data_IF_032300017332
#
_entry.id   IF_032300017332
#
_cell.length_a   1.000
_cell.length_b   1.000
_cell.length_c   1.000
_cell.angle_alpha   90.00
_cell.angle_beta   90.00
_cell.angle_gamma   90.00
#
_symmetry.space_group_name_H-M   'P 1'
#
loop_
_entity.id
_entity.type
_entity.pdbx_description
1 polymer ?
#
# COMPACT_ATOMS: atom_id res chain seq x y z
N UNK A 1 -47.31 -4.97 -2.12
CA UNK A 1 -45.85 -5.58 -2.97
C UNK A 1 -44.76 -4.76 -2.17
N UNK A 2 -44.08 -5.72 -1.98
CA UNK A 2 -42.54 -5.02 -1.16
C UNK A 2 -41.93 -4.93 -2.09
N UNK A 3 -41.17 -3.93 -2.33
CA UNK A 3 -40.24 -3.67 -2.84
C UNK A 3 -38.75 -4.42 -3.49
N UNK A 4 -38.91 -5.25 -4.63
CA UNK A 4 -37.84 -6.30 -4.46
C UNK A 4 -36.18 -5.33 -4.20
N UNK A 5 -35.76 -5.38 -3.34
CA UNK A 5 -34.31 -4.91 -2.98
C UNK A 5 -33.27 -5.79 -3.76
N UNK A 6 -33.18 -5.27 -4.49
CA UNK A 6 -32.36 -5.33 -6.07
C UNK A 6 -30.49 -4.90 -5.01
N UNK A 7 -30.20 -6.54 -4.83
CA UNK A 7 -28.80 -6.64 -4.07
C UNK A 7 -28.17 -5.70 -4.55
N UNK A 8 -27.28 -4.79 -4.00
CA UNK A 8 -25.84 -4.20 -4.80
C UNK A 8 -25.29 -5.11 -5.61
N UNK A 9 -25.15 -4.25 -6.81
CA UNK A 9 -24.10 -4.77 -7.85
C UNK A 9 -22.45 -4.85 -7.04
N UNK A 10 -22.10 -5.80 -7.05
CA UNK A 10 -20.58 -6.24 -6.28
C UNK A 10 -19.47 -5.17 -7.36
N UNK A 11 -18.49 -4.47 -6.30
CA UNK A 11 -17.65 -4.04 -6.53
C UNK A 11 -16.31 -5.03 -6.39
N UNK A 12 -15.69 -5.10 -7.62
CA UNK A 12 -14.63 -6.13 -8.32
C UNK A 12 -13.22 -5.19 -7.99
N UNK A 13 -12.40 -5.39 -7.55
CA UNK A 13 -11.11 -4.57 -7.18
C UNK A 13 -9.49 -6.06 -7.70
N UNK A 14 -9.10 -5.29 -8.48
CA UNK A 14 -7.53 -6.64 -8.92
C UNK A 14 -6.48 -6.38 -7.78
N UNK A 15 -5.48 -7.25 -7.09
CA UNK A 15 -4.74 -6.44 -6.27
C UNK A 15 -3.21 -7.30 -7.08
N UNK A 16 -2.01 -5.90 -6.86
CA UNK A 16 -0.99 -6.49 -7.03
C UNK A 16 -0.10 -5.51 -5.78
N UNK A 17 0.93 -6.12 -5.54
CA UNK A 17 2.13 -5.50 -5.14
C UNK A 17 3.23 -6.12 -5.04
N UNK A 18 4.34 -5.57 -4.56
CA UNK A 18 5.84 -5.57 -4.65
C UNK A 18 6.56 -6.35 -5.67
N UNK A 19 5.82 -5.78 -7.07
CA UNK A 19 6.68 -6.25 -8.21
C UNK A 19 8.05 -5.64 -8.26
N UNK A 20 8.65 -4.81 -7.43
CA UNK A 20 10.10 -4.94 -7.20
C UNK A 20 10.59 -4.32 -8.74
N UNK A 21 10.17 -3.89 -9.58
CA UNK A 21 10.55 -3.70 -11.01
C UNK A 21 12.00 -2.51 -11.01
N UNK A 22 11.95 -1.85 -10.28
CA UNK A 22 13.48 -1.40 -9.94
C UNK A 22 14.79 -2.38 -10.01
N UNK A 23 14.19 -3.44 -9.46
CA UNK A 23 15.33 -4.33 -8.52
C UNK A 23 15.46 -5.46 -9.85
N UNK A 24 14.43 -5.66 -10.79
CA UNK A 24 14.70 -6.62 -12.04
C UNK A 24 15.33 -6.14 -13.18
N UNK A 25 16.59 -5.75 -13.28
CA UNK A 25 17.15 -5.03 -14.33
C UNK A 25 17.11 -3.68 -14.81
N UNK A 26 16.33 -3.11 -13.83
CA UNK A 26 15.51 -1.86 -14.12
C UNK A 26 14.57 -2.41 -14.97
N UNK A 27 13.70 -3.13 -15.46
CA UNK A 27 12.87 -3.42 -16.36
C UNK A 27 11.27 -3.34 -15.55
N UNK A 28 10.52 -2.64 -16.40
CA UNK A 28 9.24 -2.20 -16.02
C UNK A 28 8.54 -2.39 -17.09
N UNK A 29 8.63 -3.82 -17.03
CA UNK A 29 7.13 -4.64 -18.63
C UNK A 29 6.22 -5.73 -17.86
N UNK A 30 6.35 -5.89 -17.07
CA UNK A 30 5.39 -6.79 -16.03
C UNK A 30 4.19 -6.95 -16.43
N UNK A 31 3.29 -7.39 -16.69
CA UNK A 31 2.25 -7.63 -17.33
C UNK A 31 1.05 -7.94 -15.83
N UNK A 32 0.13 -6.88 -16.41
CA UNK A 32 -1.07 -7.14 -15.38
C UNK A 32 -2.12 -7.07 -15.60
N UNK A 33 -2.90 -8.71 -16.32
CA UNK A 33 -3.75 -8.92 -17.01
C UNK A 33 -5.00 -8.40 -16.66
N UNK A 34 -5.79 -7.93 -17.46
CA UNK A 34 -7.11 -6.97 -16.76
C UNK A 34 -8.27 -8.18 -16.18
N UNK A 35 -8.16 -7.92 -14.95
CA UNK A 35 -9.26 -9.32 -14.08
C UNK A 35 -10.79 -8.83 -13.71
N UNK A 36 -10.33 -7.59 -13.50
CA UNK A 36 -11.58 -6.50 -12.66
C UNK A 36 -11.51 -5.17 -13.34
N UNK A 37 -12.16 -4.58 -12.70
CA UNK A 37 -12.41 -2.74 -12.86
C UNK A 37 -11.39 -1.85 -12.62
N UNK A 38 -10.86 -2.06 -11.36
CA UNK A 38 -10.09 -1.53 -10.71
C UNK A 38 -8.92 -2.41 -10.09
N UNK A 39 -8.04 -1.34 -10.07
CA UNK A 39 -6.08 -2.30 -9.99
C UNK A 39 -6.02 -1.18 -8.42
N UNK A 40 -5.40 -2.11 -7.54
CA UNK A 40 -4.94 -2.02 -5.91
C UNK A 40 -3.50 -2.14 -5.86
N UNK A 41 -2.72 -1.17 -5.61
CA UNK A 41 -1.38 -1.40 -5.95
C UNK A 41 -0.47 -0.41 -4.41
N UNK A 42 -0.27 -2.00 -3.68
CA UNK A 42 -0.21 -1.27 -2.35
C UNK A 42 1.16 -1.29 -2.21
N UNK A 43 1.94 -0.33 -3.13
CA UNK A 43 3.54 -0.10 -2.57
C UNK A 43 4.16 -1.29 -3.35
N UNK A 44 5.92 -0.82 -3.51
CA UNK A 44 6.46 -1.61 -3.65
C UNK A 44 6.53 -2.23 -5.15
N UNK A 45 6.11 -1.21 -6.07
CA UNK A 45 6.00 -1.99 -7.51
C UNK A 45 6.92 -0.91 -8.35
N UNK A 46 7.62 0.37 -7.65
CA UNK A 46 8.70 0.88 -8.54
C UNK A 46 9.28 1.79 -7.63
N UNK A 47 10.34 2.68 -8.63
CA UNK A 47 10.77 3.34 -7.96
C UNK A 47 10.67 5.10 -8.87
N UNK A 48 10.69 6.25 -7.28
CA UNK A 48 10.94 7.68 -8.04
C UNK A 48 11.94 8.19 -8.80
N UNK A 49 12.86 7.55 -8.91
CA UNK A 49 13.95 7.76 -9.66
C UNK A 49 14.73 8.81 -8.83
N UNK A 50 16.53 9.00 -9.12
CA UNK A 50 17.19 9.59 -8.29
C UNK A 50 17.14 11.16 -8.65
N UNK A 51 17.16 11.78 -7.49
CA UNK A 51 17.72 13.32 -7.90
C UNK A 51 18.78 13.16 -8.56
N UNK A 52 19.55 14.84 -9.59
CA UNK A 52 20.55 14.52 -10.07
C UNK A 52 21.81 15.06 -9.12
N UNK A 53 21.62 15.65 -7.77
CA UNK A 53 22.09 15.87 -6.51
C UNK A 53 22.82 14.76 -6.01
N UNK A 54 22.45 13.27 -5.95
CA UNK A 54 23.06 12.40 -5.71
C UNK A 54 24.34 11.42 -6.22
N UNK A 55 25.56 11.42 -5.66
CA UNK A 55 26.74 10.76 -6.01
C UNK A 55 26.61 9.84 -6.92
N UNK A 56 27.35 9.83 -7.98
CA UNK A 56 27.46 9.05 -9.58
C UNK A 56 28.22 7.66 -9.19
N UNK A 57 28.35 7.48 -8.06
CA UNK A 57 28.57 6.10 -7.76
C UNK A 57 27.81 4.39 -7.88
N UNK A 58 26.51 5.18 -8.00
CA UNK A 58 25.58 4.00 -7.68
C UNK A 58 25.27 3.46 -9.58
N UNK A 59 25.34 2.15 -9.44
CA UNK A 59 24.87 1.85 -10.75
C UNK A 59 23.28 1.30 -11.27
N UNK A 60 22.68 2.45 -10.61
CA UNK A 60 21.19 1.76 -11.08
C UNK A 60 20.72 2.98 -12.05
N UNK A 61 19.86 2.28 -13.21
CA UNK A 61 19.52 2.97 -14.21
C UNK A 61 18.69 4.84 -13.48
N UNK A 62 19.32 5.89 -14.05
CA UNK A 62 18.61 7.16 -14.55
C UNK A 62 16.98 7.35 -14.02
N UNK A 63 17.11 6.39 -15.23
CA UNK A 63 15.05 6.62 -15.51
C UNK A 63 14.45 5.82 -15.18
N UNK A 64 14.19 5.77 -14.25
CA UNK A 64 13.37 4.64 -12.96
C UNK A 64 12.40 5.76 -12.77
N UNK A 65 11.99 6.76 -12.76
CA UNK A 65 10.70 7.43 -12.84
C UNK A 65 9.83 7.44 -13.74
N UNK A 66 10.91 7.92 -15.05
CA UNK A 66 10.20 7.99 -16.46
C UNK A 66 9.72 5.96 -16.26
N UNK A 67 10.20 5.27 -16.69
CA UNK A 67 9.43 4.21 -16.54
C UNK A 67 8.65 3.73 -15.96
N UNK A 68 8.75 3.95 -14.39
CA UNK A 68 7.44 3.75 -13.58
C UNK A 68 5.84 4.72 -13.77
N UNK A 69 6.47 6.09 -14.32
CA UNK A 69 4.92 6.49 -15.17
C UNK A 69 4.69 6.07 -16.10
N UNK A 70 5.01 5.41 -17.30
CA UNK A 70 4.89 4.68 -18.38
C UNK A 70 4.49 3.46 -18.16
N UNK A 71 4.83 2.65 -16.79
CA UNK A 71 4.25 1.38 -15.96
C UNK A 71 2.72 1.70 -16.20
N UNK A 72 2.55 2.96 -14.77
CA UNK A 72 1.27 3.20 -14.32
C UNK A 72 0.31 3.99 -15.25
N UNK A 73 0.62 4.57 -16.45
CA UNK A 73 0.33 4.78 -17.93
C UNK A 73 -0.75 3.88 -17.98
N UNK A 74 0.03 2.78 -18.81
CA UNK A 74 -0.61 1.54 -19.41
C UNK A 74 -1.34 0.72 -18.26
N UNK A 75 -1.66 0.89 -16.92
CA UNK A 75 -2.25 0.39 -16.04
C UNK A 75 -3.86 1.32 -16.22
N UNK A 76 -3.37 2.47 -16.32
CA UNK A 76 -4.36 3.33 -16.11
C UNK A 76 -5.13 3.67 -17.40
N UNK A 77 -4.67 3.23 -18.82
CA UNK A 77 -5.30 2.74 -20.45
C UNK A 77 -6.26 1.71 -19.94
N UNK A 78 -5.75 0.39 -19.23
CA UNK A 78 -6.44 -0.75 -18.84
C UNK A 78 -7.02 -0.87 -18.14
N UNK A 79 -7.66 -0.50 -16.66
CA UNK A 79 -8.21 -0.51 -16.03
C UNK A 79 -9.27 1.05 -15.55
N UNK A 80 -10.43 1.18 -15.21
CA UNK A 80 -11.29 2.31 -14.66
C UNK A 80 -10.93 3.44 -13.77
N UNK A 81 -9.76 2.39 -12.69
CA UNK A 81 -8.90 3.14 -12.01
C UNK A 81 -8.18 2.70 -11.58
N UNK A 82 -6.89 3.00 -11.17
CA UNK A 82 -5.84 2.89 -10.07
C UNK A 82 -5.40 3.48 -9.29
N UNK A 83 -5.38 2.80 -8.19
CA UNK A 83 -5.32 3.18 -6.50
C UNK A 83 -3.78 2.63 -6.63
N UNK A 84 -2.93 3.84 -5.90
CA UNK A 84 -1.28 3.80 -5.71
C UNK A 84 -1.21 3.93 -4.43
N UNK A 85 -0.56 3.00 -3.28
CA UNK A 85 -0.14 3.37 -2.42
C UNK A 85 1.69 3.29 -2.70
N UNK A 86 2.49 4.05 -1.55
CA UNK A 86 4.15 3.81 -1.97
C UNK A 86 3.84 3.30 -0.88
N UNK A 87 5.22 2.24 -1.26
CA UNK A 87 5.40 1.12 -0.51
C UNK A 87 7.12 2.18 0.28
N UNK A 88 8.43 1.42 0.74
CA UNK A 88 9.61 1.90 0.87
C UNK A 88 10.35 1.61 0.03
N UNK A 89 10.22 0.99 -1.22
CA UNK A 89 10.98 1.36 -2.64
C UNK A 89 11.08 2.13 -2.97
N UNK A 90 9.50 3.34 -3.29
CA UNK A 90 9.25 4.28 -4.19
C UNK A 90 10.36 5.03 -3.20
N UNK A 91 10.59 5.82 -2.51
CA UNK A 91 11.22 6.38 -2.08
C UNK A 91 12.76 5.99 -1.87
N UNK A 92 13.51 5.28 -1.54
CA UNK A 92 15.02 4.76 -1.68
C UNK A 92 15.36 5.89 -2.75
N UNK A 93 16.51 6.67 -2.13
CA UNK A 93 17.18 7.40 -2.53
C UNK A 93 16.78 9.00 -2.38
N UNK A 94 15.77 9.34 -2.10
CA UNK A 94 14.92 10.40 -1.74
C UNK A 94 14.62 10.34 -0.55
N UNK A 95 13.75 11.99 -0.22
CA UNK A 95 13.39 12.21 0.97
C UNK A 95 12.25 11.78 0.60
N UNK A 96 10.83 10.97 1.84
CA UNK A 96 9.43 10.65 1.75
C UNK A 96 8.92 12.11 0.64
N UNK A 97 9.01 13.28 1.29
CA UNK A 97 8.99 14.63 0.97
C UNK A 97 8.87 14.96 -0.84
N UNK A 98 9.82 14.35 -1.05
CA UNK A 98 10.22 14.01 -2.62
C UNK A 98 9.47 13.01 -3.46
N UNK A 99 9.48 12.03 -3.11
CA UNK A 99 8.67 10.97 -3.32
C UNK A 99 7.33 11.16 -3.26
N UNK A 100 6.86 11.79 -2.45
CA UNK A 100 5.06 11.56 -1.94
C UNK A 100 4.88 13.02 -3.62
N UNK A 101 5.49 13.97 -3.69
CA UNK A 101 5.34 15.27 -4.76
C UNK A 101 5.79 14.30 -5.77
N UNK A 102 6.34 13.79 -6.33
CA UNK A 102 6.34 13.02 -7.54
C UNK A 102 5.67 12.03 -7.70
N UNK A 103 5.36 11.27 -6.88
CA UNK A 103 4.28 10.26 -7.40
C UNK A 103 2.51 11.19 -7.54
N UNK A 104 2.53 12.75 -6.87
CA UNK A 104 1.31 13.22 -6.66
C UNK A 104 1.09 14.05 -8.34
N UNK A 105 2.94 14.09 -8.65
CA UNK A 105 3.03 14.56 -10.17
C UNK A 105 2.51 13.60 -11.29
N UNK A 106 2.60 12.54 -10.88
CA UNK A 106 2.18 11.10 -11.37
C UNK A 106 0.61 10.92 -11.92
N UNK A 107 0.06 11.30 -10.48
CA UNK A 107 -1.45 11.37 -10.73
C UNK A 107 -1.59 12.33 -11.48
N UNK A 108 -1.48 13.50 -11.56
CA UNK A 108 -1.84 14.65 -12.20
C UNK A 108 -1.33 15.02 -13.88
N UNK A 109 -0.49 13.74 -13.98
CA UNK A 109 0.39 13.42 -15.73
C UNK A 109 -0.92 13.14 -16.08
N UNK A 110 -0.78 14.00 -17.65
CA UNK A 110 -2.16 13.37 -19.17
C UNK A 110 -1.81 12.58 -19.17
N UNK A 111 -1.13 11.49 -19.35
CA UNK A 111 -0.68 10.20 -19.60
C UNK A 111 -1.49 8.92 -18.53
N UNK A 112 -1.99 9.56 -17.45
CA UNK A 112 -2.61 8.75 -16.89
C UNK A 112 -4.72 9.06 -17.00
N UNK A 113 -5.37 9.86 -18.26
CA UNK A 113 -6.00 10.27 -18.38
C UNK A 113 -7.17 10.24 -16.83
N UNK A 114 -6.99 10.84 -15.86
CA UNK A 114 -7.57 10.83 -14.68
C UNK A 114 -7.79 9.82 -13.94
N UNK A 115 -6.70 8.68 -13.99
CA UNK A 115 -7.41 7.17 -13.79
C UNK A 115 -6.57 6.66 -12.79
N UNK A 116 -5.34 7.64 -12.43
CA UNK A 116 -4.25 7.16 -11.30
C UNK A 116 -4.69 8.02 -9.83
N UNK A 117 -5.30 7.17 -8.94
CA UNK A 117 -5.33 8.03 -7.81
C UNK A 117 -3.93 7.59 -6.56
N UNK A 118 -3.75 8.67 -6.45
CA UNK A 118 -1.63 8.13 -5.06
C UNK A 118 -2.56 8.46 -3.89
N UNK A 119 -2.65 7.58 -3.00
CA UNK A 119 -3.60 7.65 -1.47
C UNK A 119 -2.03 7.41 -0.43
N UNK A 120 -1.81 8.73 -0.01
CA UNK A 120 -0.84 8.61 1.86
C UNK A 120 -1.41 9.87 2.43
N UNK A 121 -2.23 8.99 3.41
CA UNK A 121 -2.96 9.57 4.29
C UNK A 121 -4.45 10.42 3.13
N UNK A 122 -4.96 9.77 2.44
CA UNK A 122 -6.18 10.48 1.54
C UNK A 122 -7.80 9.02 1.41
N UNK A 123 -8.67 9.62 1.03
CA UNK A 123 -9.64 9.02 0.68
C UNK A 123 -9.83 8.95 -0.65
N UNK A 124 -10.90 8.15 -1.45
CA UNK A 124 -11.30 8.20 -2.10
C UNK A 124 -12.51 7.03 -2.43
N UNK A 125 -14.06 8.06 -2.48
CA UNK A 125 -15.43 7.55 -2.02
C UNK A 125 -15.86 7.07 -3.86
N UNK A 126 -15.82 5.67 -3.68
CA UNK A 126 -15.79 5.03 -5.30
C UNK A 126 -17.79 5.09 -5.00
N UNK A 127 -18.61 5.97 -6.63
CA UNK A 127 -19.54 5.85 -6.33
C UNK A 127 -20.52 5.24 -7.35
N UNK A 128 -22.15 4.85 -7.40
CA UNK A 128 -22.27 4.23 -8.60
C UNK A 128 -22.96 5.52 -9.90
N UNK A 129 -22.44 4.90 -10.78
CA UNK A 129 -22.57 5.73 -11.82
C UNK A 129 -23.63 5.12 -12.57
N UNK A 130 -24.14 4.29 -12.52
CA UNK A 130 -24.88 3.27 -13.50
C UNK A 130 -26.45 3.40 -13.21
N UNK A 131 -26.71 3.97 -11.69
CA UNK A 131 -28.68 3.71 -11.72
C UNK A 131 -29.14 5.46 -11.32
N UNK A 132 -29.66 6.00 -12.69
CA UNK A 132 -29.67 6.97 -12.64
C UNK A 132 -30.77 7.91 -11.84
N UNK A 133 -30.97 7.07 -10.37
CA UNK A 133 -31.60 7.73 -9.06
C UNK A 133 -31.08 7.62 -7.99
N UNK A 134 -29.95 7.53 -7.94
CA UNK A 134 -29.02 7.79 -6.77
C UNK A 134 -27.45 7.46 -6.77
N UNK A 135 -26.76 8.94 -6.66
CA UNK A 135 -25.38 9.38 -6.64
C UNK A 135 -24.55 8.96 -5.22
N UNK A 136 -24.93 7.68 -4.84
CA UNK A 136 -24.97 6.99 -3.34
C UNK A 136 -22.70 6.57 -3.37
N UNK A 137 -22.37 6.65 -2.53
CA UNK A 137 -21.23 6.13 -2.53
C UNK A 137 -21.47 4.45 -1.77
N UNK A 138 -20.55 3.89 -3.08
CA UNK A 138 -20.52 2.60 -2.95
C UNK A 138 -19.45 1.92 -1.62
N UNK A 139 -18.49 2.50 -1.49
CA UNK A 139 -17.40 1.93 -0.50
C UNK A 139 -16.57 3.64 -0.34
N UNK A 140 -15.72 3.50 0.73
CA UNK A 140 -14.83 4.32 0.66
C UNK A 140 -13.33 3.68 0.33
N UNK A 141 -12.28 4.05 -0.01
CA UNK A 141 -10.78 3.51 0.02
C UNK A 141 -9.79 4.37 0.91
N UNK A 142 -9.64 3.81 1.86
CA UNK A 142 -8.53 4.58 2.70
C UNK A 142 -7.36 4.13 2.40
N UNK A 143 -5.95 5.14 1.99
CA UNK A 143 -5.06 4.69 2.03
C UNK A 143 -3.74 5.71 2.61
N UNK A 144 -2.84 5.03 3.00
CA UNK A 144 -1.34 5.16 3.36
C UNK A 144 -0.28 4.35 3.35
N UNK A 145 0.83 4.64 3.44
CA UNK A 145 1.84 3.67 3.55
C UNK A 145 2.05 2.71 5.01
N UNK A 146 1.76 3.34 5.93
CA UNK A 146 1.02 2.61 7.25
C UNK A 146 3.34 2.48 7.39
N UNK A 147 3.99 3.07 7.61
CA UNK A 147 5.72 2.33 8.30
C UNK A 147 4.96 1.88 9.20
N UNK A 148 5.96 1.21 9.69
CA UNK A 148 5.64 0.41 11.33
C UNK A 148 6.39 1.55 12.17
N UNK A 149 6.13 0.53 13.75
CA UNK A 149 6.87 1.06 15.15
C UNK A 149 7.92 0.49 15.38
N UNK A 150 9.29 1.51 15.50
CA UNK A 150 10.35 0.82 16.32
C UNK A 150 10.16 0.99 17.50
N UNK A 151 10.33 -0.06 18.37
CA UNK A 151 10.05 -0.12 19.25
C UNK A 151 11.41 0.20 20.13
N UNK A 152 11.19 0.58 21.68
CA UNK A 152 12.43 1.42 22.45
C UNK A 152 13.45 0.12 22.84
N UNK A 153 12.53 -1.06 23.00
CA UNK A 153 13.44 -2.34 23.41
C UNK A 153 14.16 -3.19 22.49
N UNK A 154 14.03 -2.22 21.27
CA UNK A 154 14.86 -3.11 20.05
C UNK A 154 16.12 -2.24 20.22
N UNK A 155 17.20 -2.51 19.85
CA UNK A 155 18.52 -1.58 19.45
C UNK A 155 18.39 -0.31 18.69
N UNK A 156 18.56 0.57 19.00
CA UNK A 156 18.46 1.59 18.65
C UNK A 156 19.71 1.51 17.45
N UNK A 157 18.97 1.79 16.20
CA UNK A 157 19.80 1.27 14.78
C UNK A 157 20.81 2.36 14.84
N UNK A 158 22.04 1.98 15.69
CA UNK A 158 23.17 2.57 16.19
C UNK A 158 23.59 4.20 15.20
N UNK A 159 22.78 5.36 15.44
CA UNK A 159 22.71 6.34 15.03
C UNK A 159 22.89 6.92 13.79
N UNK A 160 23.23 5.27 13.11
CA UNK A 160 23.34 5.55 11.15
C UNK A 160 22.24 4.45 10.43
N UNK A 161 22.36 3.61 11.33
CA UNK A 161 22.16 2.14 11.02
C UNK A 161 20.77 1.74 10.84
N UNK A 162 19.67 3.04 10.09
CA UNK A 162 18.93 2.59 9.52
C UNK A 162 19.06 2.36 8.15
N UNK A 163 19.97 2.12 7.66
CA UNK A 163 20.15 1.56 6.29
C UNK A 163 20.07 -0.12 6.64
N UNK A 164 19.95 -0.41 7.71
CA UNK A 164 19.75 -2.27 8.18
C UNK A 164 18.21 -2.55 8.71
N UNK A 165 17.50 -1.79 8.20
CA UNK A 165 16.02 -1.28 8.21
C UNK A 165 15.06 -0.98 7.54
N UNK A 166 13.77 -1.30 7.95
CA UNK A 166 12.97 -1.20 6.38
C UNK A 166 13.29 -0.06 5.29
N UNK A 167 13.21 1.59 6.50
CA UNK A 167 13.71 2.92 5.44
C UNK A 167 14.80 2.72 5.28
N UNK A 168 15.65 1.74 4.87
CA UNK A 168 17.17 1.64 4.31
C UNK A 168 17.42 2.62 2.70
N UNK A 169 18.06 3.74 2.78
CA UNK A 169 18.29 4.37 1.81
C UNK A 169 17.33 5.79 1.36
N UNK A 170 16.34 5.48 2.88
CA UNK A 170 15.27 6.59 2.88
C UNK A 170 15.79 8.11 3.09
N UNK A 171 16.58 8.91 2.85
CA UNK A 171 16.88 10.34 2.97
C UNK A 171 16.04 11.02 4.36
N UNK A 172 16.56 11.25 5.31
CA UNK A 172 16.09 12.18 6.58
C UNK A 172 15.17 10.93 7.22
N UNK A 173 15.49 9.58 7.20
CA UNK A 173 14.69 8.90 7.71
C UNK A 173 15.11 8.29 9.42
N UNK A 174 14.83 9.06 10.09
CA UNK A 174 15.43 9.21 12.07
C UNK A 174 14.32 8.07 12.21
N UNK A 175 14.88 7.53 13.62
CA UNK A 175 14.05 6.64 14.13
C UNK A 175 12.57 7.58 14.46
N UNK A 176 12.56 8.74 15.41
CA UNK A 176 11.90 9.62 16.21
C UNK A 176 10.79 9.83 14.32
N UNK A 177 11.62 10.28 13.32
CA UNK A 177 10.79 10.34 11.92
C UNK A 177 10.09 9.39 11.54
N UNK A 178 10.22 7.78 11.41
CA UNK A 178 9.98 7.34 11.44
C UNK A 178 8.94 6.65 12.47
N UNK A 179 8.73 6.30 13.18
CA UNK A 179 7.47 6.46 14.53
C UNK A 179 6.55 7.18 14.12
N UNK A 180 6.65 9.01 14.43
CA UNK A 180 6.11 9.73 13.93
C UNK A 180 5.30 9.49 12.50
N UNK A 181 5.79 9.03 11.32
CA UNK A 181 4.46 8.51 10.46
C UNK A 181 3.93 7.64 10.61
N UNK A 182 4.41 6.38 11.37
CA UNK A 182 3.25 5.47 11.99
C UNK A 182 2.32 6.23 13.22
N UNK A 183 2.31 6.83 13.78
CA UNK A 183 1.44 7.33 14.97
C UNK A 183 0.55 8.18 13.83
N UNK A 184 0.98 9.25 12.60
CA UNK A 184 0.26 9.77 12.30
C UNK A 184 -0.72 9.12 11.54
N UNK A 185 0.29 8.28 10.88
CA UNK A 185 -0.92 7.00 9.90
C UNK A 185 -1.84 6.46 10.78
N UNK A 186 -1.42 5.68 11.78
CA UNK A 186 -2.60 4.90 12.43
C UNK A 186 -3.60 5.58 13.06
N UNK A 187 -3.34 7.41 13.63
CA UNK A 187 -4.16 8.39 14.02
C UNK A 187 -5.46 8.62 13.11
N UNK A 188 -4.62 9.05 11.42
CA UNK A 188 -5.27 9.44 10.51
C UNK A 188 -6.34 8.31 9.81
N UNK A 189 -6.26 7.51 10.08
CA UNK A 189 -6.69 5.88 9.79
C UNK A 189 -8.10 6.05 10.60
N UNK A 190 -7.96 5.53 12.10
CA UNK A 190 -8.54 5.89 13.02
C UNK A 190 -9.99 6.78 13.19
N UNK A 191 -9.32 8.52 12.42
CA UNK A 191 -10.12 9.51 12.62
C UNK A 191 -10.85 9.22 11.31
N UNK A 192 -10.48 8.36 10.04
CA UNK A 192 -11.19 8.25 8.46
C UNK A 192 -12.21 7.74 8.97
N UNK A 193 -11.61 5.99 9.48
CA UNK A 193 -13.35 5.08 9.89
C UNK A 193 -14.10 6.17 10.21
N UNK A 194 -13.75 6.38 11.69
CA UNK A 194 -14.79 7.20 12.93
C UNK A 194 -15.88 8.48 11.33
N UNK A 195 -15.18 9.27 10.51
CA UNK A 195 -15.86 10.13 9.72
C UNK A 195 -17.03 9.33 9.09
N UNK A 196 -16.07 8.10 8.42
CA UNK A 196 -17.15 7.56 7.37
C UNK A 196 -18.09 6.44 8.28
N UNK A 197 -18.02 6.01 9.42
CA UNK A 197 -19.07 5.43 9.94
C UNK A 197 -20.23 6.44 10.65
N UNK A 198 -19.29 7.73 11.03
CA UNK A 198 -20.58 8.64 11.30
C UNK A 198 -21.63 9.18 10.04
N UNK A 199 -20.60 9.53 8.96
CA UNK A 199 -21.76 9.87 7.64
C UNK A 199 -22.50 8.60 7.08
N UNK A 200 -22.24 7.32 7.22
CA UNK A 200 -22.82 6.18 7.15
C UNK A 200 -22.43 4.97 7.46
N UNK A 201 -23.10 4.39 8.44
CA UNK A 201 -22.93 3.34 9.35
C UNK A 201 -22.69 1.95 8.71
N UNK A 202 -23.34 1.77 7.58
CA UNK A 202 -22.74 0.55 6.60
C UNK A 202 -22.54 0.92 5.77
N UNK A 203 -21.32 1.94 5.22
CA UNK A 203 -20.54 2.23 4.18
C UNK A 203 -20.02 0.82 4.15
N UNK A 204 -18.90 0.14 3.16
CA UNK A 204 -17.93 -0.34 2.92
C UNK A 204 -16.50 0.03 2.83
N UNK A 205 -15.90 -0.45 3.32
CA UNK A 205 -14.27 0.56 3.85
C UNK A 205 -13.68 -0.78 3.57
N UNK A 206 -12.57 -0.02 2.65
CA UNK A 206 -11.46 -0.78 2.08
C UNK A 206 -9.85 -0.26 2.46
N UNK A 207 -9.67 -0.46 3.67
CA UNK A 207 -7.95 -0.04 4.25
C UNK A 207 -6.89 -0.62 3.31
N UNK A 208 -6.44 0.68 2.57
CA UNK A 208 -5.01 -0.15 1.85
C UNK A 208 -3.54 1.01 2.15
N UNK A 209 -3.01 -0.33 2.59
CA UNK A 209 -1.61 0.10 2.88
C UNK A 209 -0.69 -0.43 2.54
N UNK A 210 0.99 -0.11 2.37
CA UNK A 210 2.02 -0.82 2.04
C UNK A 210 2.33 -2.00 3.52
N UNK A 211 2.66 -1.47 4.37
CA UNK A 211 3.23 -2.62 5.77
C UNK A 211 1.66 -3.22 5.90
N UNK A 212 2.13 -4.42 6.76
CA UNK A 212 0.91 -5.07 7.05
C UNK A 212 -0.11 -4.81 8.06
N UNK A 213 -1.09 -5.09 8.73
CA UNK A 213 -1.57 -4.23 10.00
C UNK A 213 -1.75 -5.18 11.10
N UNK A 214 -0.81 -6.22 11.08
CA UNK A 214 -0.44 -7.05 12.02
C UNK A 214 0.38 -8.02 12.10
N UNK A 215 0.82 -8.87 13.03
CA UNK A 215 2.30 -9.60 13.32
C UNK A 215 2.20 -10.90 12.65
N UNK A 216 1.08 -11.45 13.12
CA UNK A 216 0.82 -13.28 12.79
C UNK A 216 0.44 -13.01 11.72
N UNK A 217 0.64 -14.39 10.98
CA UNK A 217 -0.19 -14.51 9.44
C UNK A 217 0.40 -13.53 8.67
N UNK A 218 0.73 -12.74 8.40
CA UNK A 218 1.25 -11.57 7.22
C UNK A 218 2.65 -11.80 6.82
N UNK A 219 3.39 -12.84 7.41
CA UNK A 219 4.43 -13.23 7.03
C UNK A 219 4.73 -14.97 7.51
N UNK A 220 6.13 -15.36 7.32
CA UNK A 220 6.48 -17.06 7.63
C UNK A 220 6.89 -16.96 9.37
N UNK A 221 5.68 -17.56 10.24
CA UNK A 221 6.00 -18.13 11.41
C UNK A 221 7.06 -17.55 12.49
N UNK A 222 8.36 -17.88 11.78
CA UNK A 222 9.41 -18.02 12.27
C UNK A 222 9.80 -16.94 12.33
N UNK A 223 9.92 -15.97 11.79
CA UNK A 223 10.15 -14.02 11.60
C UNK A 223 8.68 -13.66 12.43
N UNK A 224 7.82 -13.71 13.21
CA UNK A 224 6.77 -13.38 14.26
C UNK A 224 7.60 -13.04 15.71
N UNK A 225 7.85 -11.69 15.80
CA UNK A 225 8.36 -11.08 16.33
C UNK A 225 9.63 -11.91 17.10
N UNK A 226 10.77 -11.95 15.43
CA UNK A 226 12.06 -12.63 16.06
C UNK A 226 13.02 -11.74 14.72
N UNK A 227 14.07 -11.66 15.66
CA UNK A 227 15.80 -11.17 14.80
C UNK A 227 15.19 -9.56 15.62
N UNK A 228 16.37 -9.22 15.81
CA UNK A 228 16.67 -7.95 16.22
C UNK A 228 16.28 -6.45 16.05
N UNK A 229 15.15 -6.24 14.73
CA UNK A 229 14.72 -5.44 14.49
C UNK A 229 12.98 -5.76 13.94
N UNK A 230 12.82 -6.81 14.30
CA UNK A 230 11.45 -6.82 13.90
C UNK A 230 10.30 -6.10 13.98
N UNK A 231 10.31 -5.31 15.05
CA UNK A 231 9.00 -4.35 15.32
C UNK A 231 9.42 -3.09 13.73
N UNK A 232 10.99 -2.90 12.88
CA UNK A 232 11.30 -1.89 11.90
C UNK A 232 10.45 -2.90 10.83
N UNK A 233 9.24 -3.87 10.90
CA UNK A 233 8.77 -4.76 9.59
C UNK A 233 7.39 -5.39 10.03
N UNK A 234 6.96 -4.81 11.40
CA UNK A 234 5.57 -5.87 12.15
C UNK A 234 5.24 -4.89 12.54
N UNK A 235 3.63 -4.67 12.46
CA UNK A 235 3.05 -3.88 13.06
C UNK A 235 1.63 -4.82 13.92
N UNK A 236 1.00 -4.16 15.18
CA UNK A 236 0.05 -4.70 15.93
C UNK A 236 -1.01 -3.98 15.85
N UNK A 237 -1.53 -3.39 14.91
CA UNK A 237 -2.80 -3.14 15.12
C UNK A 237 -4.39 -3.80 14.90
N UNK A 238 -4.37 -4.82 14.05
CA UNK A 238 -5.52 -5.48 14.20
C UNK A 238 -4.71 -6.68 14.93
N UNK A 239 -5.95 -7.35 16.34
CA UNK A 239 -5.68 -7.68 17.74
C UNK A 239 -5.00 -6.97 18.36
N UNK A 240 -4.38 -5.59 18.01
CA UNK A 240 -3.41 -4.72 19.21
C UNK A 240 -4.17 -3.56 19.33
N UNK A 241 -3.59 -2.39 18.94
CA UNK A 241 -4.03 -0.88 18.75
C UNK A 241 -5.38 -0.28 18.84
N UNK A 242 -5.98 -1.43 17.32
CA UNK A 242 -7.33 -1.38 16.68
C UNK A 242 -7.59 -0.18 16.26
N UNK A 243 -8.19 -0.27 15.18
CA UNK A 243 -9.08 0.60 14.52
C UNK A 243 -10.82 0.60 15.15
N UNK A 244 -11.32 1.30 15.95
CA UNK A 244 -12.66 1.35 16.29
C UNK A 244 -13.45 1.82 14.81
N UNK A 245 -14.58 0.59 15.00
CA UNK A 245 -15.58 1.02 13.34
C UNK A 245 -15.21 0.24 12.51
N UNK A 246 -14.18 -0.43 12.19
CA UNK A 246 -14.43 -1.55 11.19
C UNK A 246 -14.93 -2.31 11.96
N UNK A 247 -15.75 -3.24 10.48
CA UNK A 247 -16.80 -4.23 11.15
C UNK A 247 -16.89 -5.51 9.88
N UNK A 248 -17.86 -5.86 9.63
CA UNK A 248 -17.74 -7.19 8.79
C UNK A 248 -17.85 -6.68 7.60
N UNK A 249 -16.91 -7.40 6.83
CA UNK A 249 -16.63 -7.40 5.66
C UNK A 249 -15.80 -5.93 4.90
N UNK A 250 -15.84 -4.88 5.85
CA UNK A 250 -14.69 -4.57 5.52
C UNK A 250 -13.17 -4.94 4.85
N UNK A 251 -12.44 -4.28 4.57
CA UNK A 251 -11.54 -5.27 3.60
C UNK A 251 -10.35 -4.42 4.33
N UNK A 252 -8.95 -5.09 4.79
CA UNK A 252 -7.82 -4.30 4.47
C UNK A 252 -6.57 -5.35 3.47
N UNK A 253 -5.98 -4.64 2.84
CA UNK A 253 -5.41 -4.80 1.49
C UNK A 253 -3.74 -4.79 2.05
N UNK A 254 -2.84 -5.55 1.47
CA UNK A 254 -1.56 -4.79 2.00
C UNK A 254 -0.74 -5.63 1.47
N UNK A 255 0.91 -5.04 1.10
CA UNK A 255 2.21 -5.87 0.58
C UNK A 255 2.82 -6.01 1.44
N UNK A 256 4.20 -5.66 0.77
CA UNK A 256 5.44 -5.23 2.29
C UNK A 256 6.65 -7.04 2.41
N UNK A 257 5.42 -7.67 3.00
CA UNK A 257 6.03 -9.12 3.57
C UNK A 257 6.47 -10.19 2.46
N UNK A 258 5.87 -9.85 1.35
CA UNK A 258 6.29 -10.52 0.52
C UNK A 258 5.52 -12.40 0.31
N UNK A 259 4.38 -11.88 1.11
CA UNK A 259 3.90 -13.01 1.91
C UNK A 259 2.16 -12.73 1.17
N UNK A 260 1.64 -13.97 0.31
CA UNK A 260 0.41 -14.11 -0.19
C UNK A 260 -0.49 -14.54 0.43
N UNK A 261 -1.38 -13.80 1.27
CA UNK A 261 -2.09 -14.41 2.01
C UNK A 261 -3.94 -13.95 2.45
N UNK A 262 -4.79 -14.74 3.09
CA UNK A 262 -5.97 -14.16 3.12
C UNK A 262 -6.32 -14.37 4.38
N UNK A 263 -6.78 -13.53 5.82
CA UNK A 263 -7.06 -14.20 6.61
C UNK A 263 -8.92 -13.20 7.29
N UNK A 264 -8.70 -13.58 8.46
CA UNK A 264 -9.92 -12.96 8.91
C UNK A 264 -9.27 -12.13 10.78
N UNK A 265 -9.57 -11.09 10.74
CA UNK A 265 -9.38 -10.48 12.22
C UNK A 265 -10.36 -9.40 12.86
N UNK A 266 -10.68 -9.69 13.94
CA UNK A 266 -11.80 -8.81 14.28
C UNK A 266 -12.55 -8.36 13.24
N UNK A 267 -13.51 -9.07 12.74
CA UNK A 267 -14.45 -9.19 11.54
C UNK A 267 -14.08 -8.31 10.32
N UNK A 268 -12.55 -8.04 10.15
CA UNK A 268 -12.07 -7.51 8.90
C UNK A 268 -11.36 -8.49 8.38
N UNK A 269 -11.52 -8.57 6.67
CA UNK A 269 -10.77 -9.22 5.85
C UNK A 269 -9.74 -8.89 5.36
N UNK A 270 -8.35 -9.42 5.74
CA UNK A 270 -7.08 -9.06 5.06
C UNK A 270 -6.83 -9.91 3.80
N UNK A 271 -5.92 -8.82 2.94
CA UNK A 271 -6.03 -10.12 2.02
C UNK A 271 -4.46 -9.20 1.60
N UNK A 272 -3.39 -10.33 1.04
CA UNK A 272 -2.33 -9.97 0.00
C UNK A 272 -1.98 -10.56 -1.07
N UNK A 273 -1.27 -9.82 -1.79
CA UNK A 273 -1.27 -10.61 -3.35
C UNK A 273 0.32 -9.77 -3.68
N UNK A 274 1.25 -10.84 -3.23
CA UNK A 274 2.60 -9.65 -3.27
C UNK A 274 3.76 -10.59 -4.69
N UNK A 275 4.28 -10.48 -5.35
CA UNK A 275 5.35 -11.12 -6.61
C UNK A 275 6.67 -11.27 -5.43
N UNK A 276 6.91 -10.80 -5.34
CA UNK A 276 8.29 -10.62 -4.14
C UNK A 276 9.64 -10.23 -5.02
N UNK A 277 10.76 -9.79 -4.93
CA UNK A 277 11.86 -9.69 -5.40
C UNK A 277 12.29 -11.02 -6.29
N UNK A 278 13.23 -10.52 -7.32
CA UNK A 278 13.57 -11.85 -8.29
C UNK A 278 14.42 -13.00 -7.69
N UNK A 279 14.80 -12.72 -6.18
CA UNK A 279 15.74 -14.08 -5.62
C UNK A 279 14.36 -14.83 -5.23
N UNK A 280 13.24 -14.55 -4.82
CA UNK A 280 11.91 -15.20 -4.39
C UNK A 280 11.02 -15.66 -5.62
N UNK A 281 11.50 -15.38 -6.87
CA UNK A 281 11.05 -15.76 -8.38
C UNK A 281 11.59 -17.69 -8.07
N UNK A 282 11.04 -18.31 -7.66
CA UNK A 282 10.91 -20.25 -7.87
C UNK A 282 10.91 -20.44 -6.32
N UNK A 283 10.54 -19.96 -5.38
CA UNK A 283 9.84 -20.35 -4.08
C UNK A 283 8.16 -19.80 -4.36
N UNK A 284 7.66 -20.79 -5.26
CA UNK A 284 6.29 -20.49 -5.88
C UNK A 284 5.43 -19.87 -4.64
N UNK A 285 4.15 -19.23 -5.09
CA UNK A 285 3.53 -18.40 -4.39
C UNK A 285 2.97 -19.47 -2.80
N UNK A 286 3.40 -18.99 -1.48
CA UNK A 286 3.32 -19.40 -0.71
C UNK A 286 2.58 -19.25 -0.21
N UNK A 287 1.18 -19.91 -0.13
CA UNK A 287 -0.02 -19.80 0.36
C UNK A 287 -0.18 -20.25 1.38
N UNK A 288 -1.07 -19.70 2.63
CA UNK A 288 -1.57 -20.59 3.23
C UNK A 288 -2.83 -21.07 2.86
N UNK A 289 -2.86 -22.51 2.74
CA UNK A 289 -3.79 -23.34 2.81
C UNK A 289 -4.85 -23.27 4.06
#
# INVERSE_FOLDING_TARGET
>A
MSPSETKPVPVHFQLASDLHMQTSYGKYDYHIPKRAKYLLLPGDIGAVGRTDNVSSSSRKPRHHAQLFLEFLARQCSQFERVFLVAGNHEYKQNTIAHGDATLKGFETHASMHGRLTVLEKDRFDLRDEGNGNGKGILLTVLGCALWSRLREDQPEAADNDMERVDGRGIVGNSREAHNARFEDSLGWIQEEVGKVRREDPKRRILVMTHHAPKIRWTSELRYDQKGSYWSAYQNDILGGEGVDGLQEGDVWVYGHTHWSTTWIQDEVRGIANQRGGSREEGRGIRRNR
#
